data_IF_799890228140
#
_entry.id   IF_799890228140
#
_cell.length_a   1.000
_cell.length_b   1.000
_cell.length_c   1.000
_cell.angle_alpha   90.00
_cell.angle_beta   90.00
_cell.angle_gamma   90.00
#
_symmetry.space_group_name_H-M   'P 1'
#
loop_
_entity.id
_entity.type
_entity.pdbx_description
1 polymer ?
#
# COMPACT_ATOMS: atom_id res chain seq x y z
N UNK A 1 8.82 8.72 -13.48
CA UNK A 1 8.74 7.76 -14.83
C UNK A 1 8.15 6.48 -14.14
N UNK A 2 7.42 6.14 -14.54
CA UNK A 2 6.80 4.74 -14.20
C UNK A 2 7.32 4.01 -15.03
N UNK A 3 8.72 3.22 -15.52
CA UNK A 3 9.15 2.63 -16.25
C UNK A 3 8.30 0.94 -15.64
N UNK A 4 7.67 0.54 -15.70
CA UNK A 4 7.26 -0.48 -15.47
C UNK A 4 6.78 -1.28 -17.14
N UNK A 5 7.51 -1.64 -17.33
CA UNK A 5 7.96 -2.83 -18.78
C UNK A 5 6.77 -3.83 -18.73
N UNK A 6 6.19 -4.45 -19.85
CA UNK A 6 5.44 -5.70 -19.79
C UNK A 6 5.49 -6.93 -18.35
N UNK A 7 6.96 -6.90 -18.25
CA UNK A 7 7.09 -7.82 -17.13
C UNK A 7 6.96 -7.31 -16.08
N UNK A 8 7.37 -6.47 -15.64
CA UNK A 8 7.02 -5.88 -13.79
C UNK A 8 5.29 -5.69 -13.86
N UNK A 9 4.83 -5.43 -15.01
CA UNK A 9 2.99 -5.31 -14.79
C UNK A 9 2.47 -7.15 -14.60
N UNK A 10 3.45 -7.85 -15.19
CA UNK A 10 3.17 -9.30 -14.87
C UNK A 10 3.11 -9.78 -13.67
N UNK A 11 4.57 -9.27 -13.01
CA UNK A 11 5.42 -9.67 -11.96
C UNK A 11 4.12 -9.37 -10.66
N UNK A 12 3.54 -7.69 -10.65
CA UNK A 12 2.55 -7.24 -10.16
C UNK A 12 1.63 -8.04 -10.27
N UNK A 13 0.75 -8.74 -10.62
CA UNK A 13 -0.51 -9.19 -11.19
C UNK A 13 -0.38 -10.94 -10.68
N UNK A 14 0.93 -11.40 -10.82
CA UNK A 14 1.39 -12.61 -10.14
C UNK A 14 1.13 -12.48 -8.78
N UNK A 15 1.93 -11.44 -8.22
CA UNK A 15 2.05 -11.06 -6.87
C UNK A 15 0.51 -10.97 -6.32
N UNK A 16 -0.23 -10.34 -6.72
CA UNK A 16 -1.58 -10.12 -6.18
C UNK A 16 -2.12 -10.93 -5.97
N UNK A 17 -2.53 -11.78 -7.14
CA UNK A 17 -2.74 -13.58 -7.51
C UNK A 17 -2.56 -14.09 -6.25
N UNK A 18 -1.50 -14.01 -5.47
CA UNK A 18 -0.65 -14.92 -4.57
C UNK A 18 -1.51 -14.53 -3.37
N UNK A 19 -1.19 -13.22 -3.27
CA UNK A 19 -1.64 -12.65 -1.81
C UNK A 19 -2.83 -12.49 -1.44
N UNK A 20 -3.84 -12.10 -2.64
CA UNK A 20 -5.20 -11.80 -2.58
C UNK A 20 -5.92 -13.50 -2.59
N UNK A 21 -5.79 -14.09 -4.20
CA UNK A 21 -5.99 -15.58 -4.55
C UNK A 21 -6.75 -14.61 -5.80
N UNK A 22 -6.56 -15.94 -6.88
CA UNK A 22 -7.55 -15.63 -8.55
C UNK A 22 -8.70 -15.34 -8.34
N UNK A 23 -9.47 -16.34 -6.98
CA UNK A 23 -11.11 -15.89 -7.13
C UNK A 23 -11.15 -14.68 -6.40
N UNK A 24 -10.64 -14.33 -5.69
CA UNK A 24 -10.76 -12.50 -4.26
C UNK A 24 -10.35 -11.51 -4.83
N UNK A 25 -9.37 -11.31 -6.14
CA UNK A 25 -9.20 -10.67 -6.73
C UNK A 25 -10.09 -9.65 -8.06
N UNK A 26 -10.80 -10.62 -8.59
CA UNK A 26 -11.99 -10.12 -9.82
C UNK A 26 -12.70 -9.19 -9.03
N UNK A 27 -13.81 -10.02 -7.56
CA UNK A 27 -14.12 -9.55 -6.48
C UNK A 27 -13.75 -8.22 -6.00
N UNK A 28 -12.87 -8.00 -5.34
CA UNK A 28 -12.82 -6.77 -4.83
C UNK A 28 -12.24 -5.89 -6.12
N UNK A 29 -11.65 -6.30 -6.96
CA UNK A 29 -11.76 -5.06 -8.08
C UNK A 29 -12.85 -4.89 -8.47
N UNK A 30 -13.85 -5.53 -8.73
CA UNK A 30 -14.97 -4.92 -8.90
C UNK A 30 -16.04 -4.16 -7.62
N UNK A 31 -15.95 -4.72 -6.47
CA UNK A 31 -16.54 -3.70 -5.23
C UNK A 31 -15.33 -2.48 -5.40
N UNK A 32 -14.15 -2.54 -5.47
CA UNK A 32 -13.70 -1.00 -5.35
C UNK A 32 -14.54 -0.03 -6.62
N UNK A 33 -14.65 -0.50 -8.06
CA UNK A 33 -15.19 -0.02 -9.28
C UNK A 33 -16.39 0.27 -8.58
N UNK A 34 -17.43 -0.04 -7.77
CA UNK A 34 -18.55 0.03 -7.62
C UNK A 34 -18.52 1.42 -6.86
N UNK A 35 -17.73 1.22 -5.42
CA UNK A 35 -17.17 2.53 -4.67
C UNK A 35 -16.81 3.62 -5.39
N UNK A 36 -15.85 3.28 -5.86
CA UNK A 36 -15.39 4.65 -6.81
C UNK A 36 -16.87 5.42 -7.49
N UNK A 37 -17.72 4.79 -8.40
CA UNK A 37 -18.87 4.85 -8.74
C UNK A 37 -19.69 5.68 -7.85
N UNK A 38 -20.07 5.12 -6.62
CA UNK A 38 -20.56 5.95 -5.80
C UNK A 38 -20.30 7.32 -5.23
N UNK A 39 -18.93 7.48 -4.71
CA UNK A 39 -18.02 8.21 -4.41
C UNK A 39 -17.93 9.57 -5.39
N UNK A 40 -18.31 8.66 -7.13
CA UNK A 40 -18.39 9.92 -8.38
C UNK A 40 -19.20 10.00 -8.00
N UNK A 41 -20.72 9.87 -8.25
CA UNK A 41 -22.08 10.12 -8.16
C UNK A 41 -22.31 10.97 -6.84
N UNK A 42 -21.82 11.16 -5.69
CA UNK A 42 -21.89 12.08 -4.74
C UNK A 42 -21.59 13.35 -4.88
N UNK A 43 -20.10 13.27 -5.64
CA UNK A 43 -18.90 14.32 -5.35
C UNK A 43 -19.81 15.25 -6.65
N UNK A 44 -20.57 14.66 -7.33
CA UNK A 44 -21.67 15.49 -8.62
C UNK A 44 -22.70 16.19 -8.14
N UNK A 45 -23.62 14.84 -6.87
CA UNK A 45 -24.65 15.78 -6.40
C UNK A 45 -24.01 16.71 -5.18
N UNK A 46 -23.28 16.47 -4.61
CA UNK A 46 -22.78 17.90 -3.92
C UNK A 46 -22.50 18.78 -4.51
N UNK A 47 -21.71 18.69 -5.61
CA UNK A 47 -21.48 20.05 -6.51
C UNK A 47 -22.55 20.87 -7.20
N UNK A 48 -23.50 20.14 -7.37
CA UNK A 48 -25.13 20.48 -7.95
C UNK A 48 -25.65 21.13 -6.68
N UNK A 49 -25.82 20.80 -5.64
CA UNK A 49 -26.34 21.03 -4.47
C UNK A 49 -25.64 22.13 -3.53
N UNK A 50 -24.20 22.64 -3.90
CA UNK A 50 -23.57 23.66 -4.01
C UNK A 50 -23.99 24.82 -4.73
N UNK A 51 -23.46 24.46 -6.13
CA UNK A 51 -24.54 25.36 -7.19
C UNK A 51 -26.01 25.79 -6.73
N UNK A 52 -26.83 25.42 -6.51
CA UNK A 52 -28.21 25.26 -6.29
C UNK A 52 -28.09 26.64 -5.05
N UNK A 53 -27.62 26.36 -3.86
CA UNK A 53 -28.01 26.85 -2.98
C UNK A 53 -27.26 28.71 -2.58
N UNK A 54 -25.85 28.57 -3.46
CA UNK A 54 -24.74 29.42 -3.35
C UNK A 54 -25.37 30.41 -4.26
N UNK A 55 -25.98 30.04 -5.32
CA UNK A 55 -25.65 31.13 -6.60
C UNK A 55 -24.56 30.86 -7.41
N UNK A 56 -24.67 31.86 -9.15
CA UNK A 56 -23.50 31.52 -10.04
C UNK A 56 -22.45 31.50 -9.86
N UNK A 57 -22.01 32.95 -8.50
CA UNK A 57 -21.19 33.13 -8.26
C UNK A 57 -19.84 32.19 -7.34
N UNK A 58 -20.50 31.23 -7.27
CA UNK A 58 -19.30 30.12 -7.04
C UNK A 58 -19.30 28.96 -7.80
N UNK A 59 -19.72 29.44 -9.11
CA UNK A 59 -18.99 28.70 -10.97
C UNK A 59 -17.94 28.73 -10.31
N UNK A 60 -17.26 29.91 -10.46
CA UNK A 60 -15.33 30.06 -10.16
C UNK A 60 -14.45 29.29 -8.92
N UNK A 61 -15.19 28.47 -7.88
CA UNK A 61 -14.43 27.84 -7.41
C UNK A 61 -13.95 26.71 -8.32
N UNK A 62 -12.81 26.50 -8.69
CA UNK A 62 -12.10 25.57 -8.99
C UNK A 62 -11.98 24.24 -8.34
N UNK A 63 -13.49 23.45 -8.21
CA UNK A 63 -13.58 22.13 -7.83
C UNK A 63 -12.99 21.36 -8.93
N UNK A 64 -12.91 21.97 -9.96
CA UNK A 64 -12.22 20.86 -11.05
C UNK A 64 -10.95 20.91 -11.30
N UNK A 65 -10.03 21.71 -10.50
CA UNK A 65 -8.51 21.30 -10.34
C UNK A 65 -8.58 20.55 -9.24
N UNK A 66 -8.87 19.99 -8.27
CA UNK A 66 -9.54 18.82 -7.84
C UNK A 66 -9.51 17.65 -8.53
N UNK A 67 -9.28 17.20 -9.61
CA UNK A 67 -9.27 16.35 -10.76
C UNK A 67 -8.14 15.18 -10.27
N UNK A 68 -9.01 13.99 -9.52
CA UNK A 68 -7.65 13.08 -9.30
C UNK A 68 -6.59 12.56 -9.95
N UNK A 69 -7.34 12.81 -11.42
CA UNK A 69 -5.57 12.44 -12.22
C UNK A 69 -4.90 13.82 -12.14
N UNK A 70 -5.34 14.93 -12.03
CA UNK A 70 -4.44 15.84 -11.76
C UNK A 70 -3.58 15.92 -10.53
N UNK A 71 -4.47 15.83 -9.82
CA UNK A 71 -3.68 15.42 -7.93
C UNK A 71 -3.01 14.37 -8.27
N UNK A 72 -3.43 12.93 -8.65
CA UNK A 72 -2.46 11.78 -8.40
C UNK A 72 -0.97 11.62 -9.34
N UNK A 73 -0.57 12.44 -10.57
CA UNK A 73 -0.02 13.40 -11.09
C UNK A 73 0.78 14.14 -10.72
N UNK A 74 0.30 15.08 -10.06
CA UNK A 74 1.22 16.01 -9.57
C UNK A 74 1.86 14.98 -7.73
N UNK A 75 1.10 14.32 -7.11
CA UNK A 75 1.64 14.31 -5.71
C UNK A 75 2.54 12.38 -6.17
N UNK A 76 2.18 11.47 -7.63
CA UNK A 76 3.02 10.94 -7.90
C UNK A 76 4.13 11.44 -8.55
N UNK A 77 3.98 12.24 -8.88
CA UNK A 77 5.24 12.90 -9.83
C UNK A 77 6.40 13.82 -8.50
N UNK A 78 5.62 13.88 -7.68
CA UNK A 78 6.28 14.44 -6.35
C UNK A 78 6.82 13.34 -5.36
N UNK A 79 6.31 12.41 -5.30
CA UNK A 79 6.50 10.87 -4.78
C UNK A 79 7.70 10.11 -5.20
N UNK A 80 8.12 10.40 -6.32
CA UNK A 80 9.16 9.64 -6.96
C UNK A 80 10.26 10.03 -6.11
N UNK A 81 10.81 10.88 -5.58
CA UNK A 81 11.71 10.59 -4.60
C UNK A 81 11.89 9.79 -3.51
N UNK A 82 10.19 9.71 -2.85
CA UNK A 82 10.55 8.74 -2.05
C UNK A 82 10.41 6.71 -2.38
N UNK A 83 10.49 6.92 -4.05
CA UNK A 83 10.11 5.67 -4.42
C UNK A 83 11.68 5.31 -4.61
N UNK A 84 12.66 6.30 -5.10
CA UNK A 84 14.28 6.31 -4.68
C UNK A 84 14.31 5.35 -3.33
N UNK A 85 14.32 6.50 -2.62
CA UNK A 85 14.22 5.79 -1.26
C UNK A 85 14.05 4.22 -0.64
N UNK A 86 12.79 4.16 -0.75
CA UNK A 86 12.31 2.76 -0.20
C UNK A 86 13.10 2.05 -1.25
N UNK A 87 13.28 1.81 -2.97
CA UNK A 87 13.87 0.89 -3.28
C UNK A 87 15.25 0.70 -3.24
N UNK A 88 16.03 1.86 -2.34
CA UNK A 88 17.70 1.78 -1.90
C UNK A 88 17.47 0.96 -0.49
N UNK A 89 16.04 1.10 -0.29
CA UNK A 89 16.39 0.56 1.34
C UNK A 89 15.81 -1.17 1.24
N UNK A 90 15.14 -1.25 0.50
CA UNK A 90 15.16 -2.60 -0.08
C UNK A 90 16.41 -3.58 -0.53
N UNK A 91 16.87 -2.58 -1.38
CA UNK A 91 18.23 -3.37 -1.60
C UNK A 91 19.23 -3.74 -0.91
N UNK A 92 19.33 -2.40 0.57
CA UNK A 92 20.52 -2.54 1.70
C UNK A 92 19.96 -3.68 1.94
N UNK A 93 18.59 -4.05 2.41
CA UNK A 93 18.10 -5.30 3.33
C UNK A 93 17.87 -6.21 2.19
N UNK A 94 18.57 -6.38 1.20
CA UNK A 94 18.65 -7.85 0.10
C UNK A 94 20.21 -8.03 -0.28
N UNK A 95 21.19 -6.65 -0.26
CA UNK A 95 22.32 -7.07 -0.59
C UNK A 95 23.69 -7.54 0.55
N UNK A 96 22.68 -7.63 1.54
CA UNK A 96 23.78 -8.25 3.56
C UNK A 96 23.14 -9.76 3.01
N UNK A 97 23.29 -10.71 1.91
CA UNK A 97 22.66 -12.02 1.97
C UNK A 97 23.52 -12.82 2.72
N UNK A 98 23.11 -13.16 3.71
CA UNK A 98 23.38 -14.67 4.52
C UNK A 98 22.26 -14.66 5.08
N UNK A 99 21.14 -15.10 4.02
CA UNK A 99 19.86 -16.63 4.25
C UNK A 99 18.99 -15.78 5.08
N UNK A 100 17.66 -15.34 3.16
CA UNK A 100 16.16 -15.43 4.28
C UNK A 100 15.65 -15.93 3.40
N UNK A 101 15.85 -17.38 3.38
CA UNK A 101 14.74 -18.37 3.34
C UNK A 101 13.96 -18.27 4.41
N UNK A 102 12.52 -17.53 4.21
CA UNK A 102 11.57 -18.21 4.87
C UNK A 102 10.35 -17.72 5.40
N UNK A 103 9.48 -16.88 4.97
CA UNK A 103 7.99 -15.95 4.85
C UNK A 103 7.34 -16.29 6.08
N UNK A 104 8.27 -17.31 7.47
CA UNK A 104 7.24 -17.42 8.62
C UNK A 104 8.53 -16.87 9.69
N UNK A 105 7.71 -16.21 10.67
CA UNK A 105 8.67 -15.71 12.17
C UNK A 105 8.79 -16.97 12.88
N UNK A 106 10.11 -17.42 12.69
CA UNK A 106 11.07 -18.41 13.57
C UNK A 106 11.04 -17.90 15.17
N UNK A 107 9.84 -18.12 15.96
CA UNK A 107 9.60 -17.51 17.23
C UNK A 107 11.00 -17.67 17.98
N UNK A 108 11.57 -16.43 18.61
CA UNK A 108 12.52 -16.24 19.56
C UNK A 108 12.93 -17.73 19.89
N UNK A 109 13.78 -18.08 19.90
CA UNK A 109 14.72 -19.51 20.19
C UNK A 109 14.64 -19.20 21.73
N UNK A 110 13.74 -19.41 22.52
CA UNK A 110 14.18 -19.77 24.36
C UNK A 110 15.14 -20.43 24.33
N UNK A 111 16.17 -20.00 24.58
CA UNK A 111 17.35 -21.03 24.42
C UNK A 111 17.05 -22.10 25.41
N UNK A 112 17.47 -23.30 24.51
CA UNK A 112 17.19 -24.39 24.67
C UNK A 112 18.18 -24.60 25.51
N UNK A 113 17.89 -24.73 27.02
CA UNK A 113 19.26 -25.30 27.88
C UNK A 113 20.03 -26.71 27.30
N UNK A 114 21.19 -26.58 26.84
CA UNK A 114 21.71 -27.78 26.53
C UNK A 114 21.61 -29.14 27.50
N UNK A 115 21.81 -30.41 27.89
CA UNK A 115 21.46 -30.90 28.60
C UNK A 115 23.04 -30.86 29.30
N UNK A 116 23.17 -30.70 30.55
CA UNK A 116 24.36 -30.65 31.29
C UNK A 116 24.15 -29.15 31.77
N UNK A 117 23.76 -27.95 30.76
CA UNK A 117 23.76 -26.46 31.20
C UNK A 117 22.78 -26.52 32.45
N UNK A 118 23.01 -25.45 33.55
CA UNK A 118 21.91 -25.41 34.75
C UNK A 118 21.18 -24.28 33.99
N UNK A 119 20.10 -24.25 34.46
CA UNK A 119 19.13 -22.52 33.65
C UNK A 119 19.61 -21.55 34.63
N UNK A 120 19.21 -20.42 33.92
CA UNK A 120 19.21 -19.25 34.94
C UNK A 120 18.45 -19.31 36.12
N UNK A 121 19.39 -19.17 37.12
CA UNK A 121 18.39 -18.88 38.45
C UNK A 121 18.06 -17.48 38.17
N UNK A 122 16.83 -16.98 38.53
CA UNK A 122 16.43 -16.37 38.89
C UNK A 122 16.16 -16.11 40.58
N UNK A 123 17.01 -14.87 40.76
CA UNK A 123 17.28 -14.32 41.90
C UNK A 123 16.12 -13.44 42.35
N UNK A 124 15.22 -13.37 41.50
CA UNK A 124 14.14 -12.42 41.79
C UNK A 124 12.78 -12.76 42.18
N UNK A 125 12.45 -14.16 42.00
CA UNK A 125 11.62 -15.07 42.34
C UNK A 125 10.99 -15.34 43.95
N UNK A 126 11.16 -14.25 44.73
CA UNK A 126 11.10 -14.55 46.35
C UNK A 126 9.86 -13.29 46.80
#
# INVERSE_FOLDING_TARGET
MFDIGGLEAVTLVVLAIIIFGPDKLPKAAAEAARMLRQVRSYAQNAREDIRRQLGPEFEDIDIADLNPKRFIRRNLLADDDLRFDSMQLYRDFSLDGKGLDDPFPTRRTQQRVQPGEMPPFDADAT
#
